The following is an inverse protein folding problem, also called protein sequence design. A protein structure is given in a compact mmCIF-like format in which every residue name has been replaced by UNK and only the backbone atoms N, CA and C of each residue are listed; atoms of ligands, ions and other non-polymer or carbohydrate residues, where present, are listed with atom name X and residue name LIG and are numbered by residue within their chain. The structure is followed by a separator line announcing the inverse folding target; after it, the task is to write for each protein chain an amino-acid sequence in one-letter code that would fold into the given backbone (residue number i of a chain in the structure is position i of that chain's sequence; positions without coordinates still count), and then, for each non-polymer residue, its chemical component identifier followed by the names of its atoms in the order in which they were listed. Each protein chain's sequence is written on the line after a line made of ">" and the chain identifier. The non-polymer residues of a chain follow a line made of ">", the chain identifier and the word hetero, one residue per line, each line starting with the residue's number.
data_IF_956164039780
#
_entry.id   IF_956164039780
#
_cell.length_a   1.000
_cell.length_b   1.000
_cell.length_c   1.000
_cell.angle_alpha   90.00
_cell.angle_beta   90.00
_cell.angle_gamma   90.00
#
_symmetry.space_group_name_H-M   'P 1'
#
loop_
_entity.id
_entity.type
_entity.pdbx_description
1 polymer ?
#
# COMPACT_ATOMS: atom_id res chain seq x y z
N UNK A 1 -8.43 -18.98 -9.83
CA UNK A 1 -8.69 -17.29 -9.47
C UNK A 1 -9.01 -17.01 -7.52
N UNK A 2 -8.51 -15.91 -7.17
CA UNK A 2 -8.84 -15.94 -5.89
C UNK A 2 -10.74 -15.44 -5.60
N UNK A 3 -11.01 -16.17 -4.56
CA UNK A 3 -12.19 -16.03 -4.17
C UNK A 3 -12.64 -14.85 -3.62
N UNK A 4 -13.79 -14.23 -3.29
CA UNK A 4 -13.81 -12.96 -2.80
C UNK A 4 -14.05 -12.55 -1.83
N UNK A 5 -13.36 -13.67 -0.66
CA UNK A 5 -13.12 -13.65 1.12
C UNK A 5 -11.40 -12.94 1.12
N UNK A 6 -10.60 -13.78 0.27
CA UNK A 6 -9.11 -12.66 -0.45
C UNK A 6 -8.81 -11.67 -1.39
N UNK A 7 -10.20 -11.14 -2.15
CA UNK A 7 -9.73 -10.28 -2.66
C UNK A 7 -10.59 -9.08 -2.11
N UNK A 8 -11.75 -8.97 -1.24
CA UNK A 8 -12.16 -8.27 -0.10
C UNK A 8 -11.62 -6.79 0.10
N UNK A 9 -10.69 -7.81 1.07
CA UNK A 9 -9.54 -6.89 1.79
C UNK A 9 -8.54 -5.93 0.90
N UNK A 10 -7.80 -6.60 -0.04
CA UNK A 10 -7.34 -5.92 -1.04
C UNK A 10 -7.67 -5.13 -2.05
N UNK A 11 -8.88 -5.09 -2.26
CA UNK A 11 -10.07 -3.55 -2.88
C UNK A 11 -9.73 -2.58 -1.43
N UNK A 12 -10.50 -3.15 -0.12
CA UNK A 12 -10.47 -1.84 0.93
C UNK A 12 -8.78 -1.48 1.35
N UNK A 13 -7.79 -1.94 1.24
CA UNK A 13 -6.61 -1.66 1.12
C UNK A 13 -6.03 -0.58 0.00
N UNK A 14 -6.19 -0.77 -1.47
CA UNK A 14 -5.79 -0.10 -2.74
C UNK A 14 -6.82 1.23 -2.76
N UNK A 15 -8.38 0.88 -2.17
CA UNK A 15 -9.11 2.08 -2.36
C UNK A 15 -8.41 3.02 -0.93
N UNK A 16 -8.18 2.65 0.00
CA UNK A 16 -7.02 3.30 1.11
C UNK A 16 -6.43 4.10 0.29
N UNK A 17 -5.59 3.19 -0.43
CA UNK A 17 -3.72 3.69 -1.03
C UNK A 17 -4.07 4.89 -1.83
N UNK A 18 -5.10 4.25 -2.74
CA UNK A 18 -5.65 5.53 -3.76
C UNK A 18 -6.03 7.00 -3.01
N UNK A 19 -6.32 6.80 -1.71
CA UNK A 19 -7.33 8.07 -1.26
C UNK A 19 -5.21 8.91 -0.53
N UNK A 20 -4.71 8.13 -0.29
CA UNK A 20 -3.33 8.45 0.47
C UNK A 20 -2.17 9.11 -1.00
N UNK A 21 -2.76 8.53 -1.89
CA UNK A 21 -2.29 8.96 -3.40
C UNK A 21 -2.61 10.74 -3.50
N UNK A 22 -3.85 10.47 -3.19
CA UNK A 22 -4.43 11.88 -3.12
C UNK A 22 -4.24 13.17 -2.60
N UNK A 23 -4.26 12.09 -0.98
CA UNK A 23 -3.49 13.29 -0.07
C UNK A 23 -2.51 13.96 0.00
N UNK A 24 -1.41 13.28 -1.03
CA UNK A 24 -0.20 13.00 -1.05
C UNK A 24 -0.11 14.26 -2.67
N UNK A 25 -0.86 14.79 -2.91
CA UNK A 25 -0.89 15.44 -4.27
C UNK A 25 -1.24 16.83 -3.55
N UNK A 26 -2.48 16.71 -2.37
CA UNK A 26 -3.06 17.93 -2.36
C UNK A 26 -2.12 18.82 -1.23
N UNK A 27 -1.15 17.70 -0.66
CA UNK A 27 -0.10 18.22 0.50
C UNK A 27 -0.74 18.06 2.01
N UNK A 28 -2.02 17.49 1.97
CA UNK A 28 -2.96 17.19 3.17
C UNK A 28 -2.24 15.79 3.86
N UNK A 29 -1.60 14.69 3.08
CA UNK A 29 -1.58 13.57 3.94
C UNK A 29 -0.89 13.34 5.32
N UNK A 30 -1.62 13.17 6.27
CA UNK A 30 -1.18 12.99 7.47
C UNK A 30 -0.80 11.21 8.32
N UNK A 31 -0.01 11.24 9.19
CA UNK A 31 0.27 10.09 9.82
C UNK A 31 -1.10 9.30 10.09
N UNK A 32 -2.39 9.74 10.58
CA UNK A 32 -3.54 9.29 10.84
C UNK A 32 -3.91 8.43 10.02
N UNK A 33 -4.08 9.29 8.25
CA UNK A 33 -4.65 8.22 7.39
C UNK A 33 -3.73 7.24 6.84
N UNK A 34 -2.34 7.30 6.93
CA UNK A 34 -1.30 6.21 6.99
C UNK A 34 -1.46 5.00 7.69
N UNK A 35 -1.48 5.76 8.97
CA UNK A 35 -2.49 4.36 10.29
C UNK A 35 -3.46 4.30 9.99
N UNK A 36 -4.13 4.51 9.65
CA UNK A 36 -6.08 3.74 9.17
C UNK A 36 -5.43 2.71 7.90
N UNK A 37 -4.42 2.96 6.75
CA UNK A 37 -4.32 2.08 5.82
C UNK A 37 -3.67 0.89 5.99
N UNK A 38 -2.73 1.11 6.99
CA UNK A 38 -2.35 0.00 7.84
C UNK A 38 -2.96 -0.80 8.72
N UNK A 39 -3.72 -0.54 9.18
CA UNK A 39 -5.17 -0.51 9.85
C UNK A 39 -5.37 -1.83 9.05
N UNK A 40 -5.87 -1.62 8.24
CA UNK A 40 -6.74 -2.43 6.96
C UNK A 40 -6.13 -3.28 6.68
N UNK A 41 -4.55 -3.21 5.98
CA UNK A 41 -3.81 -4.79 6.20
C UNK A 41 -3.49 -5.57 7.25
N UNK A 42 -3.51 -4.80 8.47
CA UNK A 42 -3.00 -5.68 9.65
C UNK A 42 -4.43 -6.63 10.27
N UNK A 43 -5.24 -6.24 9.97
CA UNK A 43 -6.77 -6.28 10.28
C UNK A 43 -7.64 -7.70 9.65
N UNK A 44 -6.97 -7.21 8.21
CA UNK A 44 -8.41 -7.73 7.28
C UNK A 44 -6.72 -8.72 6.25
N UNK A 45 -5.99 -8.20 6.20
CA UNK A 45 -4.85 -9.16 5.28
C UNK A 45 -4.15 -10.29 5.77
N UNK A 46 -3.18 -9.59 7.51
CA UNK A 46 -2.06 -10.43 7.51
C UNK A 46 -3.13 -11.64 8.40
N UNK A 47 -4.47 -11.34 8.92
CA UNK A 47 -5.05 -12.55 9.31
C UNK A 47 -5.84 -13.56 8.17
N UNK A 48 -5.37 -13.60 7.01
CA UNK A 48 -6.20 -14.21 5.96
C UNK A 48 -5.52 -15.93 6.07
N UNK A 49 -6.40 -16.54 5.95
CA UNK A 49 -6.30 -18.39 5.84
C UNK A 49 -5.67 -18.56 4.37
N UNK A 50 -4.47 -18.68 4.33
CA UNK A 50 -3.24 -18.66 3.47
C UNK A 50 -3.41 -20.36 2.85
N UNK A 51 -3.47 -20.92 4.22
CA UNK A 51 -3.28 -22.59 4.47
C UNK A 51 -4.28 -23.31 3.55
N UNK A 52 -5.40 -23.07 3.27
CA UNK A 52 -6.72 -22.89 2.95
C UNK A 52 -6.37 -22.52 1.49
N UNK A 53 -5.25 -22.27 0.61
CA UNK A 53 -4.65 -22.14 -0.34
C UNK A 53 -4.15 -23.04 -1.57
N UNK A 54 -4.14 -22.96 -2.94
CA UNK A 54 -3.50 -23.46 -3.83
C UNK A 54 -2.10 -23.48 -3.16
N UNK A 55 -1.06 -23.90 -2.50
CA UNK A 55 0.33 -23.65 -2.30
C UNK A 55 0.96 -22.57 -3.28
N UNK A 56 1.25 -22.72 -4.27
CA UNK A 56 1.61 -21.63 -5.54
C UNK A 56 0.97 -20.25 -5.22
N UNK A 57 -0.29 -20.22 -5.09
CA UNK A 57 -0.88 -19.14 -4.69
C UNK A 57 -0.42 -18.45 -3.30
N UNK A 58 -0.83 -19.08 -2.62
CA UNK A 58 -0.39 -19.11 -0.82
C UNK A 58 0.82 -18.40 -0.47
N UNK A 59 1.98 -19.21 -1.17
CA UNK A 59 3.43 -18.45 -1.07
C UNK A 59 3.26 -17.31 -2.10
N UNK A 60 3.04 -16.68 -3.27
CA UNK A 60 2.73 -15.64 -3.94
C UNK A 60 2.19 -14.66 -2.81
N UNK A 61 0.81 -15.25 -2.32
CA UNK A 61 0.47 -13.94 -1.74
C UNK A 61 1.14 -13.91 0.16
N UNK A 62 2.19 -14.54 0.59
CA UNK A 62 2.71 -14.36 1.64
C UNK A 62 4.04 -13.16 1.48
N UNK A 63 4.23 -13.59 0.08
CA UNK A 63 5.49 -12.67 -1.04
C UNK A 63 5.39 -11.27 -0.60
N UNK A 64 3.59 -11.11 -1.46
CA UNK A 64 3.23 -9.98 -1.35
C UNK A 64 3.00 -9.34 -0.01
N UNK A 65 2.40 -10.21 0.86
CA UNK A 65 1.94 -9.71 2.43
C UNK A 65 3.60 -8.81 2.92
N UNK A 66 4.22 -9.63 2.83
CA UNK A 66 5.58 -9.14 2.98
C UNK A 66 6.27 -8.02 2.73
N UNK A 67 5.97 -7.66 1.55
CA UNK A 67 6.66 -6.59 0.55
C UNK A 67 5.71 -5.44 0.95
N UNK A 68 4.34 -5.68 1.13
CA UNK A 68 3.30 -4.50 1.47
C UNK A 68 3.48 -3.57 3.16
N UNK A 69 3.83 -4.91 4.27
CA UNK A 69 4.48 -4.86 5.57
C UNK A 69 5.50 -3.62 5.31
N UNK A 70 6.79 -4.16 4.46
CA UNK A 70 7.68 -3.18 4.44
C UNK A 70 7.65 -2.55 3.91
N UNK A 71 6.84 -1.88 2.77
CA UNK A 71 6.57 -0.63 2.00
C UNK A 71 5.70 0.64 3.42
N UNK A 72 4.65 -0.41 4.19
CA UNK A 72 4.22 0.67 5.27
C UNK A 72 5.14 0.91 6.26
N UNK A 73 6.57 0.30 6.68
CA UNK A 73 7.38 0.94 7.62
C UNK A 73 8.26 2.09 7.21
N UNK A 74 8.27 1.69 5.85
CA UNK A 74 9.11 3.01 4.88
C UNK A 74 8.62 4.02 4.43
N UNK A 75 6.86 4.01 4.30
CA UNK A 75 5.85 5.25 4.28
C UNK A 75 5.94 6.10 5.57
N UNK A 76 5.27 5.49 6.69
CA UNK A 76 5.44 5.84 8.01
C UNK A 76 6.44 6.92 8.44
N UNK A 77 7.74 6.62 7.84
CA UNK A 77 9.19 7.24 8.49
C UNK A 77 9.18 8.29 7.05
N UNK A 78 8.86 8.09 6.08
CA UNK A 78 8.89 9.41 5.27
C UNK A 78 7.98 10.33 5.49
N UNK A 79 6.76 9.90 5.78
CA UNK A 79 5.73 10.67 6.06
C UNK A 79 6.10 11.13 7.39
N UNK A 80 6.68 11.12 8.73
CA UNK A 80 7.57 11.27 9.56
C UNK A 80 8.55 12.46 9.19
N UNK A 81 9.52 12.20 8.26
CA UNK A 81 10.20 13.14 7.98
C UNK A 81 9.97 13.91 7.07
N UNK A 82 8.85 14.00 5.80
CA UNK A 82 8.29 15.49 5.39
C UNK A 82 7.73 16.13 6.69
N UNK A 83 6.86 15.77 7.43
CA UNK A 83 6.56 16.77 8.78
C UNK A 83 7.46 17.20 9.46
N UNK A 84 8.66 16.94 9.72
CA UNK A 84 9.95 17.53 10.02
C UNK A 84 10.81 18.06 9.26
N UNK A 85 10.74 18.06 7.75
CA UNK A 85 11.49 18.86 7.00
C UNK A 85 10.54 20.86 6.87
N UNK A 86 12.41 20.93 6.78
CA UNK A 86 12.45 22.78 7.12
C UNK A 86 12.58 23.46 5.92
N UNK A 87 13.31 22.70 4.89
CA UNK A 87 13.59 23.12 3.80
C UNK A 87 12.36 22.72 2.50
N UNK A 88 11.77 23.39 1.95
CA UNK A 88 11.17 23.14 0.57
C UNK A 88 11.75 22.00 -0.40
N UNK A 89 13.01 22.18 -0.54
CA UNK A 89 14.03 20.99 -1.28
C UNK A 89 13.59 19.66 -0.60
N UNK A 90 14.25 19.61 0.50
CA UNK A 90 13.97 18.22 1.20
C UNK A 90 12.64 18.11 1.53
N UNK A 91 11.59 18.88 1.63
CA UNK A 91 9.97 18.43 1.49
C UNK A 91 9.81 17.90 0.12
N UNK A 92 9.99 18.33 -0.84
CA UNK A 92 9.62 18.15 -2.20
C UNK A 92 9.89 16.57 -2.37
N UNK A 93 11.48 16.24 -1.82
CA UNK A 93 11.98 15.16 -2.37
C UNK A 93 11.19 14.11 -1.37
N UNK A 94 10.85 14.00 -0.18
CA UNK A 94 9.83 13.28 0.68
C UNK A 94 8.68 13.06 -0.10
N UNK A 95 7.77 14.32 -0.58
CA UNK A 95 6.92 14.10 -1.18
C UNK A 95 7.17 13.11 -2.35
N UNK A 96 7.82 13.11 -3.38
CA UNK A 96 7.82 12.15 -4.07
C UNK A 96 8.44 10.95 -3.72
N UNK A 97 9.29 10.61 -2.83
CA UNK A 97 9.26 9.18 -1.99
C UNK A 97 8.23 8.24 -1.86
N UNK A 98 7.57 9.49 -0.94
CA UNK A 98 6.13 9.40 -0.76
C UNK A 98 5.07 8.63 -1.70
N UNK A 99 4.73 9.39 -2.77
CA UNK A 99 4.16 9.05 -4.23
C UNK A 99 4.85 7.92 -5.06
N UNK A 100 5.67 7.54 -4.84
CA UNK A 100 6.64 6.62 -5.61
C UNK A 100 6.58 5.26 -4.51
N UNK A 101 6.24 5.20 -3.04
CA UNK A 101 6.18 4.22 -2.33
C UNK A 101 4.82 3.47 -2.25
N UNK A 102 3.73 5.22 -2.66
CA UNK A 102 2.17 4.80 -2.54
C UNK A 102 1.62 3.85 -4.07
N UNK A 103 3.00 4.38 -5.02
CA UNK A 103 2.26 3.59 -6.64
C UNK A 103 2.62 2.05 -6.16
N UNK A 104 3.96 1.85 -5.72
CA UNK A 104 4.17 0.52 -5.77
C UNK A 104 3.37 -0.72 -4.49
N UNK A 105 2.48 -0.09 -3.40
CA UNK A 105 1.82 -0.61 -2.59
C UNK A 105 0.40 -0.88 -3.77
N UNK A 106 -0.40 0.09 -4.34
CA UNK A 106 -1.32 0.07 -5.16
C UNK A 106 -0.76 -1.16 -6.09
N UNK A 107 0.16 -1.14 -6.68
CA UNK A 107 0.60 -2.16 -7.82
C UNK A 107 1.24 -3.71 -7.10
N UNK A 108 1.15 -3.58 -6.04
CA UNK A 108 0.66 -5.22 -5.04
C UNK A 108 -0.75 -5.83 -5.11
N UNK A 109 -1.60 -4.34 -4.71
CA UNK A 109 -3.09 -4.81 -4.55
C UNK A 109 -3.05 -5.15 -5.60
N UNK A 110 -3.12 -4.67 -7.28
CA UNK A 110 -3.75 -4.64 -8.72
C UNK A 110 -2.90 -6.29 -8.70
N UNK A 111 -1.69 -6.31 -8.91
CA UNK A 111 -1.39 -8.11 -9.12
C UNK A 111 -1.81 -8.96 -7.94
N UNK A 112 -2.91 -8.58 -6.95
CA UNK A 112 -3.57 -9.51 -6.00
C UNK A 112 -5.08 -9.91 -6.94
N UNK A 113 -5.29 -8.66 -7.35
CA UNK A 113 -6.54 -8.41 -7.47
C UNK A 113 -6.81 -8.85 -9.47
N UNK A 114 -5.53 -9.69 -10.05
CA UNK A 114 -5.45 -9.61 -11.40
C UNK A 114 -6.21 -8.42 -12.22
N UNK A 115 -5.62 -6.88 -11.66
CA UNK A 115 -5.92 -5.88 -12.42
C UNK A 115 -5.03 -5.90 -13.13
N UNK A 116 -4.83 -5.87 -14.21
CA UNK A 116 -3.48 -5.38 -15.33
C UNK A 116 -3.11 -4.46 -15.39
N UNK A 117 -1.88 -4.24 -14.86
CA UNK A 117 -1.27 -2.56 -15.12
C UNK A 117 -1.08 -2.60 -16.19
N UNK A 118 -2.64 -2.22 -17.13
CA UNK A 118 -2.19 -0.94 -18.56
C UNK A 118 -1.19 0.07 -18.28
N UNK A 119 0.12 -0.62 -18.40
CA UNK A 119 1.05 0.67 -19.02
C UNK A 119 1.22 0.31 -20.48
N UNK A 120 0.14 0.69 -21.19
CA UNK A 120 -0.04 0.65 -22.49
C UNK A 120 1.01 2.18 -22.92
N UNK A 121 1.94 2.69 -23.69
CA UNK A 121 2.32 3.35 -24.67
C UNK A 121 2.39 5.20 -24.34
#
# INVERSE_FOLDING_TARGET
>A
MLTEQYRQPFLALQASIDRLIDLTNEGELTTAEVEAAQQIFHQQILPLDLDALNPPIATKLQSIQTEIAKQFRLLSTDVLFLKAARQPSTASQRQKQIGDRLTLLRQYCEVVLGQSTGTDG
#
